data_IF_102508028421
#
_entry.id   IF_102508028421
#
_cell.length_a   1.000
_cell.length_b   1.000
_cell.length_c   1.000
_cell.angle_alpha   90.00
_cell.angle_beta   90.00
_cell.angle_gamma   90.00
#
_symmetry.space_group_name_H-M   'P 1'
#
loop_
_entity.id
_entity.type
_entity.pdbx_description
1 polymer ?
#
# COMPACT_ATOMS: atom_id res chain seq x y z
N UNK A 1 -34.08 38.57 -10.74
CA UNK A 1 -34.38 37.96 -11.58
C UNK A 1 -36.03 38.10 -11.64
N UNK A 2 -36.98 38.64 -11.55
CA UNK A 2 -38.55 38.32 -11.95
C UNK A 2 -39.06 37.56 -12.69
N UNK A 3 -39.98 36.79 -12.30
CA UNK A 3 -40.41 36.09 -13.59
C UNK A 3 -41.17 37.14 -15.00
N UNK A 4 -41.70 38.16 -14.65
CA UNK A 4 -42.82 38.77 -15.07
C UNK A 4 -41.36 40.00 -16.04
N UNK A 5 -40.29 40.07 -15.49
CA UNK A 5 -39.08 40.70 -16.33
C UNK A 5 -38.52 39.95 -17.34
N UNK A 6 -38.74 38.26 -17.34
CA UNK A 6 -38.01 37.16 -18.02
C UNK A 6 -39.00 36.89 -19.39
N UNK A 7 -40.51 37.44 -19.37
CA UNK A 7 -41.51 37.12 -19.81
C UNK A 7 -41.50 38.30 -20.98
N UNK A 8 -40.89 39.19 -20.96
CA UNK A 8 -40.87 40.20 -21.97
C UNK A 8 -39.42 40.26 -22.85
N UNK A 9 -39.04 39.20 -22.78
CA UNK A 9 -37.79 38.72 -23.73
C UNK A 9 -38.37 38.43 -24.88
N UNK A 10 -38.05 38.53 -25.89
CA UNK A 10 -37.64 38.29 -27.62
C UNK A 10 -37.19 36.19 -27.17
N UNK A 11 -38.15 35.77 -28.14
CA UNK A 11 -37.58 34.03 -28.00
C UNK A 11 -36.06 34.05 -28.25
N UNK A 12 -35.67 34.48 -29.22
CA UNK A 12 -33.85 34.43 -29.28
C UNK A 12 -33.03 34.76 -28.19
N UNK A 13 -33.70 35.38 -27.71
CA UNK A 13 -32.80 35.66 -26.28
C UNK A 13 -33.22 34.65 -25.07
N UNK A 14 -33.84 34.28 -24.91
CA UNK A 14 -34.57 33.04 -23.99
C UNK A 14 -33.65 31.58 -24.91
N UNK A 15 -33.24 31.39 -26.09
CA UNK A 15 -33.12 30.67 -26.46
C UNK A 15 -31.30 30.60 -26.48
N UNK A 16 -31.04 31.51 -26.83
CA UNK A 16 -29.36 31.90 -26.35
C UNK A 16 -29.13 31.80 -24.87
N UNK A 17 -30.10 32.02 -24.09
CA UNK A 17 -29.35 32.06 -22.58
C UNK A 17 -29.91 30.57 -22.11
N UNK A 18 -30.75 29.76 -22.84
CA UNK A 18 -30.25 28.08 -22.75
C UNK A 18 -29.76 27.55 -23.24
N UNK A 19 -29.33 28.08 -24.58
CA UNK A 19 -27.96 27.26 -25.16
C UNK A 19 -26.80 27.18 -24.94
N UNK A 20 -26.11 28.65 -23.95
CA UNK A 20 -25.23 28.56 -23.18
C UNK A 20 -25.17 28.07 -21.89
N UNK A 21 -26.43 27.27 -21.43
CA UNK A 21 -26.61 26.29 -20.29
C UNK A 21 -26.24 24.89 -20.61
N UNK A 22 -26.55 24.75 -21.59
CA UNK A 22 -26.87 23.23 -22.35
C UNK A 22 -28.27 22.97 -22.23
N UNK A 23 -29.23 23.90 -22.43
CA UNK A 23 -30.43 23.58 -21.82
C UNK A 23 -31.27 23.25 -23.31
N UNK A 24 -32.57 22.51 -23.08
CA UNK A 24 -33.42 22.43 -24.28
C UNK A 24 -34.05 24.02 -25.22
N UNK A 25 -33.77 24.34 -25.99
CA UNK A 25 -34.46 25.57 -26.54
C UNK A 25 -34.85 25.16 -27.53
N UNK A 26 -36.09 24.41 -27.83
CA UNK A 26 -37.10 23.68 -28.64
C UNK A 26 -38.45 23.89 -27.85
N UNK A 27 -39.50 24.95 -27.63
CA UNK A 27 -40.70 25.07 -26.98
C UNK A 27 -41.74 26.37 -27.27
N UNK A 28 -42.62 26.24 -26.15
CA UNK A 28 -43.39 27.32 -26.37
C UNK A 28 -42.89 28.69 -25.85
N UNK A 29 -43.20 29.82 -26.18
CA UNK A 29 -42.97 30.51 -25.26
C UNK A 29 -42.74 30.38 -23.77
N UNK A 30 -43.87 30.30 -23.00
CA UNK A 30 -43.66 29.75 -21.84
C UNK A 30 -42.91 28.87 -21.24
N UNK A 31 -43.00 27.76 -22.20
CA UNK A 31 -41.81 26.60 -21.33
C UNK A 31 -40.77 27.59 -21.45
N UNK A 32 -40.18 28.28 -22.48
CA UNK A 32 -38.74 28.65 -22.15
C UNK A 32 -38.50 29.63 -20.93
N UNK A 33 -39.42 30.51 -20.93
CA UNK A 33 -39.52 31.55 -19.35
C UNK A 33 -39.55 30.68 -18.44
N UNK A 34 -40.47 29.28 -18.63
CA UNK A 34 -40.19 28.98 -17.13
C UNK A 34 -39.25 28.27 -16.83
N UNK A 35 -38.42 27.53 -17.82
CA UNK A 35 -36.68 26.76 -18.18
C UNK A 35 -35.83 28.36 -17.63
N UNK A 36 -35.94 29.30 -17.94
CA UNK A 36 -34.70 30.10 -17.98
C UNK A 36 -35.00 31.02 -16.21
N UNK A 37 -35.96 31.02 -15.94
CA UNK A 37 -36.46 31.06 -14.44
C UNK A 37 -36.09 30.33 -13.27
N UNK A 38 -35.97 28.78 -14.12
CA UNK A 38 -35.94 27.61 -13.01
C UNK A 38 -34.29 27.62 -13.19
N UNK A 39 -34.07 27.89 -13.81
CA UNK A 39 -32.05 28.28 -14.40
C UNK A 39 -31.77 29.68 -13.42
N UNK A 40 -32.60 29.98 -12.90
CA UNK A 40 -31.89 31.60 -12.20
C UNK A 40 -32.16 31.14 -10.92
N UNK A 41 -33.45 30.08 -10.37
CA UNK A 41 -33.66 30.38 -9.15
C UNK A 41 -32.42 28.94 -8.36
N UNK A 42 -31.99 28.04 -9.35
CA UNK A 42 -31.41 26.74 -9.58
C UNK A 42 -29.58 27.49 -9.26
N UNK A 43 -29.77 28.73 -9.78
CA UNK A 43 -28.10 29.03 -10.37
C UNK A 43 -27.22 28.36 -11.16
N UNK A 44 -28.11 28.03 -11.96
CA UNK A 44 -27.49 26.89 -13.01
C UNK A 44 -26.55 28.21 -14.39
N UNK A 45 -24.61 27.80 -14.08
CA UNK A 45 -24.07 28.95 -14.89
C UNK A 45 -23.98 28.12 -16.22
N UNK A 46 -23.47 29.17 -17.34
CA UNK A 46 -23.53 28.41 -18.51
C UNK A 46 -22.22 27.43 -18.44
N UNK A 47 -22.59 26.73 -19.46
CA UNK A 47 -21.38 25.73 -20.23
C UNK A 47 -20.32 25.80 -20.04
N UNK A 48 -19.00 26.21 -19.41
CA UNK A 48 -18.07 26.55 -20.22
C UNK A 48 -17.72 26.81 -21.66
N UNK A 49 -17.14 27.86 -22.35
CA UNK A 49 -17.13 27.16 -23.74
C UNK A 49 -15.70 26.69 -23.96
N UNK A 50 -15.44 25.80 -25.09
CA UNK A 50 -14.14 24.70 -25.74
C UNK A 50 -13.16 25.07 -25.09
N UNK A 51 -12.86 26.93 -25.24
CA UNK A 51 -12.00 27.59 -25.15
C UNK A 51 -11.12 27.82 -23.36
N UNK A 52 -12.43 27.44 -22.37
CA UNK A 52 -12.53 28.24 -21.30
C UNK A 52 -12.29 27.12 -20.50
N UNK A 53 -12.61 25.86 -21.08
CA UNK A 53 -12.25 24.73 -20.44
C UNK A 53 -11.48 23.54 -20.56
N UNK A 54 -10.45 24.28 -22.00
CA UNK A 54 -9.42 23.52 -22.15
C UNK A 54 -7.91 24.78 -21.22
N UNK A 55 -8.41 26.12 -20.59
CA UNK A 55 -7.66 27.12 -20.25
C UNK A 55 -7.55 26.90 -18.94
N UNK A 56 -9.27 25.88 -17.97
CA UNK A 56 -8.88 25.44 -16.79
C UNK A 56 -8.86 24.00 -16.58
N UNK A 57 -8.66 23.36 -18.23
CA UNK A 57 -7.70 22.27 -17.40
C UNK A 57 -6.04 22.22 -17.51
N UNK A 58 -5.52 22.98 -18.54
CA UNK A 58 -4.16 23.45 -18.30
C UNK A 58 -3.63 24.21 -16.96
N UNK A 59 -4.52 24.82 -16.72
CA UNK A 59 -4.80 25.09 -14.48
C UNK A 59 -4.29 23.68 -14.30
N UNK A 60 -4.85 23.01 -14.20
CA UNK A 60 -5.58 22.11 -13.13
C UNK A 60 -4.18 20.88 -13.26
N UNK A 61 -3.78 21.04 -14.78
CA UNK A 61 -2.48 20.18 -15.03
C UNK A 61 -1.38 20.98 -14.72
N UNK A 62 -1.02 22.34 -14.57
CA UNK A 62 -0.16 22.99 -14.31
C UNK A 62 0.12 22.85 -12.54
N UNK A 63 -1.03 22.38 -11.84
CA UNK A 63 -1.23 22.46 -10.48
C UNK A 63 -0.37 21.22 -10.16
N UNK A 64 -0.92 19.97 -10.97
CA UNK A 64 -0.11 18.51 -10.66
C UNK A 64 1.31 18.55 -10.75
N UNK A 65 2.14 19.58 -11.32
CA UNK A 65 3.07 19.72 -11.63
C UNK A 65 4.17 20.58 -10.28
N UNK A 66 3.25 20.96 -9.07
CA UNK A 66 3.83 21.86 -8.29
C UNK A 66 3.37 20.84 -7.19
N UNK A 67 5.14 20.31 -6.42
CA UNK A 67 4.76 19.51 -5.34
C UNK A 67 6.14 19.85 -4.04
N UNK A 68 5.06 19.90 -3.59
CA UNK A 68 5.78 20.59 -1.60
C UNK A 68 6.71 22.32 -2.17
N UNK A 69 5.66 22.85 -2.94
CA UNK A 69 6.07 24.45 -3.29
C UNK A 69 7.02 24.23 -4.38
N UNK A 70 7.86 23.31 -4.97
CA UNK A 70 8.92 23.25 -5.91
C UNK A 70 7.93 22.63 -7.48
N UNK A 71 8.32 23.49 -8.57
CA UNK A 71 7.91 23.15 -9.97
C UNK A 71 8.44 21.92 -10.04
N UNK A 72 8.14 20.74 -10.74
CA UNK A 72 8.77 19.32 -11.28
C UNK A 72 8.80 20.13 -12.75
N UNK A 73 10.12 19.58 -14.07
CA UNK A 73 9.54 19.98 -14.80
C UNK A 73 8.42 18.88 -15.63
N UNK A 74 8.24 19.04 -16.91
CA UNK A 74 6.78 18.18 -17.78
C UNK A 74 7.18 17.27 -18.11
N UNK A 75 6.99 15.87 -17.54
CA UNK A 75 7.40 14.52 -18.41
C UNK A 75 7.26 14.24 -19.86
N UNK A 76 5.83 15.09 -20.24
CA UNK A 76 5.44 15.26 -21.91
C UNK A 76 6.34 16.09 -22.77
N UNK A 77 6.65 17.49 -22.64
CA UNK A 77 7.13 18.13 -23.18
C UNK A 77 8.53 19.34 -22.63
N UNK A 78 8.86 18.89 -21.65
CA UNK A 78 10.01 19.43 -20.96
C UNK A 78 11.12 17.99 -21.16
N UNK A 79 10.63 17.15 -20.74
CA UNK A 79 11.41 15.91 -20.38
C UNK A 79 11.24 15.12 -21.49
N UNK A 80 12.23 15.00 -22.51
CA UNK A 80 12.93 14.36 -23.63
C UNK A 80 13.09 13.58 -23.74
N UNK A 81 14.36 13.77 -23.15
CA UNK A 81 15.66 12.74 -23.33
C UNK A 81 15.36 12.09 -21.71
N UNK A 82 16.72 10.86 -21.86
CA UNK A 82 17.10 10.28 -20.32
C UNK A 82 16.08 9.52 -19.85
N UNK A 83 14.98 8.80 -20.66
CA UNK A 83 13.74 7.98 -19.86
C UNK A 83 14.40 6.68 -20.14
N UNK A 84 14.45 5.69 -18.81
CA UNK A 84 15.42 4.33 -19.22
C UNK A 84 13.67 3.72 -18.96
N UNK A 85 14.07 2.56 -19.96
CA UNK A 85 13.35 1.49 -20.24
C UNK A 85 12.70 0.52 -19.17
N UNK A 86 12.13 -0.69 -18.98
CA UNK A 86 12.27 -1.70 -17.61
C UNK A 86 13.30 -2.39 -17.71
N UNK A 87 14.51 -1.76 -17.97
CA UNK A 87 16.01 -2.24 -17.76
C UNK A 87 16.89 -1.77 -15.99
N UNK A 88 15.92 -0.71 -15.84
CA UNK A 88 16.06 0.53 -14.91
C UNK A 88 15.25 -0.21 -13.98
N UNK A 89 14.58 -0.84 -13.59
CA UNK A 89 13.66 -1.45 -12.84
C UNK A 89 14.37 -1.40 -11.22
N UNK A 90 15.38 -2.11 -10.86
CA UNK A 90 16.25 -1.51 -9.72
C UNK A 90 16.23 -0.49 -8.86
N UNK A 91 15.98 0.33 -9.85
CA UNK A 91 15.99 2.00 -9.13
C UNK A 91 14.60 2.83 -9.53
N UNK A 92 13.63 2.15 -9.59
CA UNK A 92 12.14 2.24 -9.05
C UNK A 92 12.03 2.08 -7.56
N UNK A 93 11.38 3.41 -7.51
CA UNK A 93 11.08 3.42 -5.99
C UNK A 93 10.41 2.50 -5.11
N UNK A 94 9.88 2.12 -4.24
CA UNK A 94 9.66 1.24 -3.05
C UNK A 94 8.78 1.24 -3.16
N UNK A 95 7.36 1.24 -3.80
CA UNK A 95 5.83 1.80 -3.72
C UNK A 95 5.41 0.49 -3.10
N UNK A 96 4.46 0.75 -2.09
CA UNK A 96 3.66 -0.25 -1.50
C UNK A 96 2.23 -0.18 -2.06
N UNK A 97 1.31 -1.56 -1.86
CA UNK A 97 -0.09 -1.51 -1.96
C UNK A 97 -0.28 -0.03 -1.18
N UNK A 98 -0.18 -0.09 -0.60
CA UNK A 98 -1.04 0.60 0.81
C UNK A 98 -0.43 2.22 0.28
N UNK A 99 1.06 2.88 -0.32
CA UNK A 99 1.13 4.07 -0.48
C UNK A 99 -0.21 3.87 -1.83
N UNK A 100 -0.56 3.51 -2.70
CA UNK A 100 -1.21 3.20 -3.72
C UNK A 100 -2.99 3.28 -3.17
N UNK A 101 -2.92 2.93 -2.12
CA UNK A 101 -4.53 3.47 -1.47
C UNK A 101 -4.60 4.44 -1.09
N UNK A 102 -3.46 4.98 -0.27
CA UNK A 102 -3.56 6.58 0.54
C UNK A 102 -3.91 7.49 -0.67
N UNK A 103 -3.04 7.29 -1.62
CA UNK A 103 -2.83 8.00 -3.21
C UNK A 103 -4.42 8.01 -3.95
N UNK A 104 -4.58 6.95 -3.34
CA UNK A 104 -5.90 6.88 -4.14
C UNK A 104 -7.49 7.25 -3.48
N UNK A 105 -7.30 7.49 -2.22
CA UNK A 105 -7.85 8.48 -1.21
C UNK A 105 -7.81 9.69 -1.08
N UNK A 106 -6.58 10.13 -1.12
CA UNK A 106 -6.11 11.33 -1.41
C UNK A 106 -6.80 12.39 -3.10
N UNK A 107 -6.89 11.60 -4.11
CA UNK A 107 -7.25 12.12 -5.00
C UNK A 107 -8.76 13.06 -4.74
N UNK A 108 -8.50 13.72 -6.38
CA UNK A 108 -9.50 15.09 -5.93
C UNK A 108 -10.93 14.49 -6.45
N UNK A 109 -11.00 12.93 -6.47
CA UNK A 109 -12.27 12.77 -6.76
C UNK A 109 -13.74 12.85 -5.90
N UNK A 110 -14.91 13.07 -6.41
CA UNK A 110 -15.86 12.83 -5.54
C UNK A 110 -15.67 11.58 -4.62
N UNK A 111 -16.98 11.83 -3.76
CA UNK A 111 -16.98 10.62 -2.83
C UNK A 111 -17.43 9.17 -3.25
N UNK A 112 -18.32 9.53 -4.76
CA UNK A 112 -18.86 8.44 -4.93
C UNK A 112 -17.92 7.59 -6.04
N UNK A 113 -16.87 8.72 -6.59
CA UNK A 113 -15.59 8.12 -8.01
C UNK A 113 -14.59 7.69 -6.49
N UNK A 114 -14.36 7.85 -5.71
CA UNK A 114 -13.44 7.07 -4.55
C UNK A 114 -13.64 6.02 -4.32
N UNK A 115 -15.13 5.58 -3.93
CA UNK A 115 -15.91 4.27 -3.80
C UNK A 115 -15.44 3.49 -4.67
N UNK A 116 -15.69 3.64 -5.91
CA UNK A 116 -15.48 3.14 -7.50
C UNK A 116 -14.19 3.07 -7.30
N UNK A 117 -13.55 3.87 -7.51
CA UNK A 117 -11.63 3.52 -7.97
C UNK A 117 -10.83 2.83 -6.73
N UNK A 118 -11.58 2.45 -4.87
CA UNK A 118 -11.27 1.59 -4.13
C UNK A 118 -12.09 0.13 -4.10
N UNK A 119 -13.21 0.19 -4.93
CA UNK A 119 -13.16 -1.12 -5.75
C UNK A 119 -13.05 -1.67 -7.00
N UNK A 120 -12.77 -0.85 -7.72
CA UNK A 120 -12.60 -0.99 -8.59
C UNK A 120 -10.53 -1.82 -8.26
N UNK A 121 -9.85 -1.16 -7.03
CA UNK A 121 -8.64 -1.24 -6.92
C UNK A 121 -9.09 -2.33 -6.10
N UNK A 122 -9.86 -2.81 -5.30
CA UNK A 122 -9.66 -4.16 -4.02
C UNK A 122 -10.65 -5.50 -5.43
N UNK A 123 -11.00 -5.21 -6.36
CA UNK A 123 -11.43 -6.21 -7.53
C UNK A 123 -10.36 -6.59 -8.88
N UNK A 124 -8.90 -5.63 -8.08
CA UNK A 124 -7.54 -6.05 -9.30
C UNK A 124 -8.12 -5.45 -10.92
N UNK A 125 -9.02 -4.33 -10.86
CA UNK A 125 -9.33 -4.24 -12.45
C UNK A 125 -7.85 -2.97 -13.20
N UNK A 126 -7.25 -2.66 -12.56
CA UNK A 126 -5.82 -1.99 -12.35
C UNK A 126 -4.88 -3.05 -13.06
N UNK A 127 -4.79 -4.07 -12.04
CA UNK A 127 -4.09 -5.41 -12.13
C UNK A 127 -4.28 -5.88 -13.44
N UNK A 128 -5.54 -6.06 -14.04
CA UNK A 128 -5.82 -7.00 -15.17
C UNK A 128 -5.39 -5.72 -16.71
N UNK A 129 -4.84 -4.68 -16.24
CA UNK A 129 -4.47 -4.10 -17.59
C UNK A 129 -2.82 -4.58 -17.75
N UNK A 130 -2.34 -4.61 -16.87
CA UNK A 130 -0.84 -5.30 -16.99
C UNK A 130 -0.76 -7.04 -16.98
N UNK A 131 -1.63 -7.51 -16.75
CA UNK A 131 -1.97 -9.17 -16.63
C UNK A 131 -2.29 -9.26 -18.42
N UNK A 132 -3.43 -8.94 -19.02
CA UNK A 132 -4.02 -8.70 -20.33
C UNK A 132 -3.30 -8.20 -21.40
N UNK A 133 -1.74 -7.08 -20.86
CA UNK A 133 -0.89 -6.97 -22.05
C UNK A 133 -1.38 -5.17 -21.93
N UNK A 134 -2.36 -4.53 -21.55
CA UNK A 134 -2.86 -3.16 -21.85
C UNK A 134 -2.08 -2.28 -21.79
N UNK A 135 -1.09 -2.34 -20.54
CA UNK A 135 -0.05 -1.71 -19.97
C UNK A 135 1.22 -2.45 -21.28
N UNK A 136 1.31 -0.71 -21.70
CA UNK A 136 3.07 -1.18 -22.45
C UNK A 136 4.23 -0.44 -21.42
N UNK A 137 5.09 -0.38 -22.08
CA UNK A 137 6.42 -0.53 -21.66
C UNK A 137 6.59 0.82 -20.28
N UNK A 138 6.69 0.53 -19.55
CA UNK A 138 6.79 1.73 -18.27
C UNK A 138 8.29 2.13 -18.38
N UNK A 139 8.47 3.38 -18.42
CA UNK A 139 9.61 4.19 -18.83
C UNK A 139 9.86 4.75 -17.10
N UNK A 140 11.28 5.15 -16.89
CA UNK A 140 11.73 5.68 -15.73
C UNK A 140 12.91 6.95 -15.94
N UNK A 141 12.55 7.84 -15.11
CA UNK A 141 13.57 9.32 -15.56
C UNK A 141 13.46 9.76 -13.84
N UNK A 142 14.76 9.82 -13.89
CA UNK A 142 15.22 10.23 -12.32
C UNK A 142 14.83 11.95 -11.96
N UNK A 143 14.68 12.54 -13.09
CA UNK A 143 14.66 14.03 -13.24
C UNK A 143 15.53 14.68 -13.17
N UNK A 144 16.86 14.72 -11.78
CA UNK A 144 17.46 14.85 -11.87
C UNK A 144 18.47 14.14 -10.29
N UNK A 145 19.37 14.03 -10.21
CA UNK A 145 20.25 12.86 -9.46
C UNK A 145 19.91 13.88 -7.87
N UNK A 146 20.14 14.78 -7.65
CA UNK A 146 19.61 15.36 -6.22
C UNK A 146 18.17 15.50 -6.08
N UNK A 147 17.19 15.15 -7.34
CA UNK A 147 15.85 15.04 -6.90
C UNK A 147 15.24 14.20 -6.53
N UNK A 148 14.26 14.60 -4.57
CA UNK A 148 13.39 13.60 -4.19
C UNK A 148 12.62 12.87 -4.85
N UNK A 149 12.20 13.14 -6.10
CA UNK A 149 10.67 13.03 -7.11
C UNK A 149 11.62 11.96 -8.49
N UNK A 150 10.65 11.51 -8.70
CA UNK A 150 11.38 10.15 -9.87
C UNK A 150 9.88 10.42 -10.46
N UNK A 151 9.74 9.89 -11.96
CA UNK A 151 8.45 10.09 -12.76
C UNK A 151 8.53 8.79 -13.43
N UNK A 152 7.61 8.20 -13.32
CA UNK A 152 7.22 7.39 -14.28
C UNK A 152 6.39 7.10 -15.31
N UNK A 153 6.30 6.91 -16.99
CA UNK A 153 4.91 6.89 -17.75
C UNK A 153 4.64 6.19 -18.46
N UNK A 154 4.07 5.65 -18.96
CA UNK A 154 3.43 4.42 -20.01
C UNK A 154 2.25 4.76 -20.80
N UNK A 155 2.12 4.04 -21.88
CA UNK A 155 1.16 4.07 -22.62
C UNK A 155 0.17 3.09 -22.43
N UNK A 156 -1.24 3.03 -21.98
CA UNK A 156 -2.30 2.66 -21.68
C UNK A 156 -3.64 2.39 -22.60
N UNK A 157 -3.98 0.93 -23.19
CA UNK A 157 -4.78 0.57 -24.18
C UNK A 157 -6.17 0.53 -23.27
N UNK A 158 -7.08 1.19 -24.03
CA UNK A 158 -8.49 1.56 -23.02
C UNK A 158 -8.87 0.22 -23.33
N UNK A 159 -9.56 -0.49 -21.78
CA UNK A 159 -10.09 -1.95 -21.96
C UNK A 159 -11.10 -2.09 -22.32
N UNK A 160 -12.28 -1.09 -22.50
CA UNK A 160 -13.51 -1.35 -23.71
C UNK A 160 -13.14 -0.44 -25.24
N UNK A 161 -12.18 -0.17 -25.40
CA UNK A 161 -11.97 0.29 -27.14
C UNK A 161 -10.22 -0.60 -27.11
N UNK A 162 -10.01 -1.27 -27.00
CA UNK A 162 -8.78 -1.73 -27.78
C UNK A 162 -7.91 -1.63 -28.54
N UNK A 163 -8.42 -1.03 -29.64
CA UNK A 163 -8.51 -0.57 -31.19
C UNK A 163 -8.61 0.58 -31.42
N UNK A 164 -8.60 1.54 -29.86
CA UNK A 164 -8.55 3.38 -29.80
C UNK A 164 -7.00 3.44 -29.57
N UNK A 165 -6.31 4.61 -29.82
CA UNK A 165 -5.07 5.69 -29.72
C UNK A 165 -5.08 5.12 -27.74
N UNK A 166 -4.12 4.66 -27.07
CA UNK A 166 -3.45 4.33 -26.03
C UNK A 166 -3.68 5.54 -25.41
N UNK A 167 -3.72 5.69 -23.93
CA UNK A 167 -3.71 7.02 -23.43
C UNK A 167 -2.11 7.29 -22.46
N UNK A 168 -1.62 8.13 -22.71
CA UNK A 168 -0.63 8.50 -21.57
C UNK A 168 -0.36 9.17 -20.33
N UNK A 169 -0.45 8.34 -19.59
CA UNK A 169 -0.39 9.06 -18.17
C UNK A 169 1.30 8.37 -17.44
N UNK A 170 1.46 9.57 -16.42
CA UNK A 170 2.48 9.53 -15.98
C UNK A 170 2.28 9.25 -14.20
N UNK A 171 2.87 9.25 -13.22
CA UNK A 171 3.11 9.26 -11.89
C UNK A 171 4.52 9.71 -11.61
N UNK A 172 4.15 10.60 -10.54
CA UNK A 172 5.56 11.35 -9.87
C UNK A 172 5.51 10.71 -8.00
N UNK A 173 6.61 10.03 -8.11
CA UNK A 173 7.05 9.69 -6.89
C UNK A 173 8.18 9.64 -5.87
N UNK A 174 7.75 9.80 -4.61
CA UNK A 174 9.09 10.39 -3.77
C UNK A 174 10.25 9.02 -4.08
N UNK A 175 11.26 8.90 -4.04
CA UNK A 175 12.84 7.67 -4.13
C UNK A 175 12.46 7.72 -3.41
N UNK A 176 12.72 7.55 -2.29
CA UNK A 176 13.22 7.07 -0.31
C UNK A 176 11.94 6.23 -0.29
N UNK A 177 10.51 6.93 -0.45
CA UNK A 177 9.61 6.58 0.46
C UNK A 177 8.49 5.84 -0.21
N UNK A 178 9.01 5.55 -1.29
CA UNK A 178 7.41 5.04 -2.61
C UNK A 178 6.46 6.18 -2.36
N UNK A 179 6.36 6.99 -1.64
CA UNK A 179 4.90 7.91 -1.68
C UNK A 179 4.81 8.68 -3.23
N UNK A 180 3.58 8.41 -3.18
CA UNK A 180 3.10 8.70 -4.89
C UNK A 180 2.18 10.15 -4.30
N UNK A 181 2.62 11.30 -5.38
CA UNK A 181 2.61 12.68 -4.84
C UNK A 181 1.62 13.24 -6.25
N UNK A 182 1.88 12.94 -7.29
CA UNK A 182 1.15 13.52 -8.21
C UNK A 182 0.99 12.18 -9.49
N UNK A 183 -0.61 12.63 -10.39
CA UNK A 183 -0.47 11.52 -11.25
C UNK A 183 -1.09 12.22 -12.25
N UNK A 184 -0.90 11.77 -13.51
CA UNK A 184 -2.18 12.24 -14.87
C UNK A 184 -2.10 11.16 -15.90
N UNK A 185 -3.34 11.66 -16.51
CA UNK A 185 -3.66 10.76 -17.53
C UNK A 185 -4.44 11.35 -18.92
N UNK A 186 -4.25 11.09 -19.72
CA UNK A 186 -4.85 11.62 -21.26
C UNK A 186 -6.38 11.16 -21.15
N UNK A 187 -6.78 10.08 -20.05
CA UNK A 187 -8.28 9.61 -20.45
C UNK A 187 -9.40 10.77 -20.19
N UNK A 188 -10.48 10.69 -19.86
CA UNK A 188 -11.61 11.56 -19.52
C UNK A 188 -11.72 11.45 -17.80
N UNK A 189 -10.90 10.74 -17.38
CA UNK A 189 -11.15 10.35 -16.04
C UNK A 189 -9.64 10.84 -15.49
N UNK A 190 -8.79 11.41 -16.45
CA UNK A 190 -7.38 11.30 -15.47
C UNK A 190 -6.77 12.60 -15.05
N UNK A 191 -8.17 13.23 -14.90
CA UNK A 191 -7.83 14.50 -14.65
C UNK A 191 -7.76 14.97 -13.03
N UNK A 192 -8.53 14.04 -12.33
CA UNK A 192 -8.55 13.40 -10.86
C UNK A 192 -6.92 12.60 -10.35
N UNK A 193 -5.97 12.80 -11.23
CA UNK A 193 -5.04 11.40 -11.07
C UNK A 193 -5.20 10.23 -10.67
N UNK A 194 -6.32 9.90 -10.72
CA UNK A 194 -6.90 8.29 -9.97
C UNK A 194 -7.82 7.10 -11.08
N UNK A 195 -7.10 7.56 -12.15
CA UNK A 195 -7.70 6.40 -13.31
C UNK A 195 -6.90 5.09 -12.96
N UNK A 196 -7.97 3.81 -13.77
CA UNK A 196 -7.18 2.51 -13.97
C UNK A 196 -6.35 2.61 -14.50
N UNK A 197 -5.97 3.54 -15.11
CA UNK A 197 -4.33 3.59 -16.15
C UNK A 197 -3.79 4.02 -15.63
N UNK A 198 -4.05 5.36 -14.47
CA UNK A 198 -2.48 5.34 -13.87
C UNK A 198 -2.30 3.61 -12.46
N UNK A 199 -3.51 3.44 -11.96
CA UNK A 199 -3.21 2.56 -10.71
C UNK A 199 -2.43 1.21 -11.69
N UNK A 200 -3.17 1.27 -13.07
CA UNK A 200 -1.64 0.07 -13.70
C UNK A 200 -0.60 0.09 -13.16
N UNK A 201 0.19 1.42 -13.89
CA UNK A 201 1.30 1.51 -13.77
C UNK A 201 1.91 1.00 -12.31
N UNK A 202 1.05 1.68 -11.24
CA UNK A 202 1.75 1.81 -9.94
C UNK A 202 0.98 0.18 -9.09
N UNK A 203 0.60 -0.49 -10.09
CA UNK A 203 0.43 -2.25 -9.49
C UNK A 203 1.66 -2.44 -10.40
N UNK A 204 1.73 -2.22 -11.47
CA UNK A 204 3.72 -2.85 -12.08
C UNK A 204 4.58 -2.76 -11.23
N UNK A 205 4.67 -1.21 -10.70
CA UNK A 205 5.93 -0.67 -9.71
C UNK A 205 5.88 -1.48 -8.33
N UNK A 206 4.80 -2.08 -8.04
CA UNK A 206 4.65 -2.48 -6.44
C UNK A 206 5.02 -4.25 -6.86
N UNK A 207 4.54 -4.46 -8.03
CA UNK A 207 4.93 -6.18 -8.74
C UNK A 207 6.41 -6.31 -8.79
N UNK A 208 7.17 -5.13 -9.22
CA UNK A 208 8.64 -5.14 -10.02
C UNK A 208 9.39 -5.25 -8.14
N UNK A 209 9.06 -4.41 -7.28
CA UNK A 209 9.09 -4.32 -5.67
C UNK A 209 9.52 -5.55 -5.15
N UNK A 210 8.15 -6.29 -4.99
CA UNK A 210 7.59 -6.93 -4.60
C UNK A 210 8.31 -8.35 -5.12
N UNK A 211 8.80 -8.33 -6.27
CA UNK A 211 9.55 -9.42 -6.99
C UNK A 211 11.28 -9.54 -6.88
N UNK A 212 11.34 -8.12 -6.14
CA UNK A 212 13.04 -7.87 -6.21
C UNK A 212 13.51 -8.21 -4.22
N UNK A 213 12.41 -7.99 -3.91
CA UNK A 213 12.27 -8.95 -2.56
C UNK A 213 12.02 -10.15 -2.37
N UNK A 214 13.15 -11.38 -2.86
CA UNK A 214 12.77 -12.49 -2.78
C UNK A 214 12.34 -13.34 -1.74
N UNK A 215 11.55 -13.29 -1.58
CA UNK A 215 10.91 -14.20 -0.50
C UNK A 215 12.05 -15.63 -0.15
N UNK A 216 12.00 -15.78 1.19
CA UNK A 216 13.31 -16.93 1.82
C UNK A 216 12.70 -18.30 1.32
N UNK A 217 11.57 -18.55 0.20
CA UNK A 217 10.95 -19.59 -0.28
C UNK A 217 11.40 -19.66 -1.96
N UNK A 218 11.72 -18.10 -2.38
CA UNK A 218 11.69 -18.09 -3.96
C UNK A 218 13.39 -18.06 -4.55
N UNK A 219 13.98 -18.31 -3.38
CA UNK A 219 15.57 -18.88 -3.44
C UNK A 219 15.38 -20.38 -2.90
N UNK A 220 17.03 -20.91 -3.99
CA UNK A 220 16.79 -21.75 -3.58
C UNK A 220 16.85 -22.27 -1.93
N UNK A 221 16.70 -23.74 -1.87
CA UNK A 221 16.49 -24.00 -0.51
C UNK A 221 17.89 -24.15 0.20
N UNK A 222 18.45 -22.98 1.23
CA UNK A 222 19.66 -23.18 2.02
C UNK A 222 19.74 -23.57 2.69
N UNK A 223 18.80 -24.05 3.39
CA UNK A 223 19.14 -25.31 4.55
C UNK A 223 19.13 -26.60 4.35
N UNK A 224 18.84 -27.30 2.99
CA UNK A 224 18.83 -28.22 2.61
C UNK A 224 20.30 -28.58 1.55
N UNK A 225 21.18 -27.50 1.28
CA UNK A 225 21.94 -27.15 0.54
C UNK A 225 22.99 -28.19 0.97
N UNK A 226 23.33 -29.72 0.99
CA UNK A 226 24.27 -30.41 1.65
C UNK A 226 25.55 -29.92 0.84
N UNK A 227 26.20 -29.63 2.44
CA UNK A 227 27.85 -29.20 1.69
C UNK A 227 28.55 -30.01 0.96
N UNK A 228 29.18 -30.15 -0.20
CA UNK A 228 29.51 -30.88 -1.22
C UNK A 228 30.91 -31.67 -0.57
N UNK A 229 30.41 -32.75 0.32
CA UNK A 229 31.26 -33.52 1.20
C UNK A 229 31.73 -34.71 -0.19
N UNK A 230 32.92 -34.37 -0.71
CA UNK A 230 33.49 -35.85 -1.20
C UNK A 230 33.61 -37.19 -0.29
N UNK A 231 32.90 -38.17 -0.19
CA UNK A 231 32.89 -39.15 0.26
C UNK A 231 31.36 -39.99 0.81
N UNK A 232 30.22 -39.75 0.16
CA UNK A 232 29.30 -40.36 0.33
C UNK A 232 28.69 -41.33 -0.61
N UNK A 233 29.63 -42.25 -0.64
CA UNK A 233 28.71 -43.68 -1.20
C UNK A 233 27.41 -44.20 -0.94
N UNK A 234 26.44 -44.46 -1.81
CA UNK A 234 24.73 -45.26 -1.66
C UNK A 234 25.57 -46.66 -1.22
N UNK A 235 24.56 -46.63 -0.16
CA UNK A 235 25.38 -48.07 0.22
C UNK A 235 23.29 -48.71 0.52
N UNK A 236 22.83 -49.67 0.55
CA UNK A 236 21.50 -50.20 1.12
C UNK A 236 21.32 -50.04 2.80
N UNK A 237 20.04 -50.05 3.21
CA UNK A 237 19.90 -49.37 4.74
C UNK A 237 20.48 -49.82 5.58
N UNK A 238 20.55 -51.39 5.46
CA UNK A 238 20.74 -52.63 5.94
C UNK A 238 22.57 -52.42 6.04
N UNK A 239 23.32 -51.99 5.47
CA UNK A 239 24.70 -51.69 5.65
C UNK A 239 25.26 -49.80 5.64
N UNK A 240 24.08 -49.07 5.82
CA UNK A 240 24.07 -47.92 6.93
C UNK A 240 24.37 -48.28 8.00
N UNK A 241 25.94 -47.78 8.68
CA UNK A 241 26.26 -47.81 9.74
C UNK A 241 25.85 -46.32 10.89
N UNK A 242 24.61 -46.62 11.41
CA UNK A 242 23.82 -45.74 12.57
C UNK A 242 24.92 -45.49 13.56
N UNK A 243 25.70 -44.64 13.86
CA UNK A 243 26.21 -44.27 14.95
C UNK A 243 26.21 -42.95 15.68
N UNK A 244 26.03 -42.59 16.65
CA UNK A 244 25.91 -41.20 17.56
C UNK A 244 27.25 -40.50 17.50
N UNK A 245 27.13 -39.27 16.99
CA UNK A 245 28.72 -38.80 16.88
C UNK A 245 28.71 -38.33 18.38
N UNK A 246 30.33 -38.70 18.76
CA UNK A 246 30.73 -38.74 20.42
C UNK A 246 31.37 -37.13 20.49
N UNK A 247 30.56 -35.99 20.47
CA UNK A 247 30.93 -34.85 20.75
C UNK A 247 30.68 -34.21 22.14
N UNK A 248 31.65 -34.58 23.34
CA UNK A 248 31.73 -34.32 24.10
C UNK A 248 31.26 -35.20 25.71
N UNK A 249 31.57 -34.60 26.84
CA UNK A 249 31.30 -35.66 27.91
C UNK A 249 30.31 -36.09 28.75
N UNK A 250 29.88 -36.95 29.41
CA UNK A 250 28.84 -38.27 30.12
C UNK A 250 27.71 -36.87 30.23
N UNK A 251 26.48 -37.51 29.50
CA UNK A 251 25.07 -36.28 29.61
C UNK A 251 25.10 -36.45 31.23
N UNK A 252 25.03 -35.01 31.49
CA UNK A 252 24.03 -35.01 32.61
C UNK A 252 22.78 -35.37 32.58
N UNK A 253 21.38 -36.19 33.80
CA UNK A 253 20.69 -36.59 33.20
C UNK A 253 19.25 -36.11 33.06
N UNK A 254 18.59 -35.92 32.00
CA UNK A 254 17.88 -35.11 31.38
C UNK A 254 16.51 -34.88 32.06
N UNK A 255 16.10 -36.41 33.17
CA UNK A 255 15.18 -35.93 33.90
C UNK A 255 15.57 -35.21 35.17
N UNK A 256 15.58 -33.54 35.44
CA UNK A 256 15.49 -33.41 36.52
C UNK A 256 14.12 -33.34 36.82
N UNK A 257 13.99 -32.80 38.48
CA UNK A 257 13.22 -33.11 39.21
C UNK A 257 11.63 -32.16 38.66
N UNK A 258 12.58 -31.00 37.95
CA UNK A 258 11.69 -29.50 37.62
C UNK A 258 10.53 -30.08 36.60
N UNK A 259 11.13 -31.02 35.82
CA UNK A 259 10.31 -31.81 34.41
C UNK A 259 9.41 -32.46 35.41
N UNK A 260 9.15 -33.08 36.08
CA UNK A 260 7.92 -33.69 36.61
C UNK A 260 7.08 -32.99 37.35
N UNK A 261 7.17 -31.56 37.48
CA UNK A 261 6.28 -30.39 38.27
C UNK A 261 5.39 -30.34 37.33
N UNK A 262 5.65 -30.25 35.58
CA UNK A 262 5.11 -29.70 34.63
C UNK A 262 4.11 -31.20 33.85
N UNK A 263 4.32 -31.84 34.20
CA UNK A 263 3.74 -32.92 33.32
C UNK A 263 2.77 -33.36 33.96
N UNK A 264 1.52 -33.31 32.97
CA UNK A 264 -0.15 -33.51 33.07
C UNK A 264 -0.04 -34.83 33.59
N UNK A 265 0.55 -35.86 33.32
CA UNK A 265 0.74 -37.09 33.52
C UNK A 265 1.17 -37.82 34.80
N UNK A 266 0.65 -37.52 35.69
CA UNK A 266 1.02 -38.17 37.25
C UNK A 266 0.69 -40.10 37.35
N UNK A 267 1.95 -40.70 37.75
CA UNK A 267 1.41 -42.29 37.83
C UNK A 267 0.52 -42.22 39.65
N UNK A 268 0.08 -43.55 39.65
CA UNK A 268 -0.69 -43.35 41.14
C UNK A 268 0.17 -43.65 42.19
N UNK A 269 2.04 -44.23 41.75
CA UNK A 269 2.57 -44.19 42.54
C UNK A 269 3.69 -42.72 43.24
N UNK A 270 3.67 -41.90 42.66
CA UNK A 270 4.44 -40.80 42.76
C UNK A 270 3.68 -40.19 44.32
N UNK A 271 5.12 -40.24 44.65
CA UNK A 271 4.48 -39.56 46.63
C UNK A 271 4.65 -38.11 46.12
N UNK A 272 3.92 -37.23 46.72
CA UNK A 272 3.63 -36.01 46.65
C UNK A 272 5.27 -35.47 47.30
N UNK A 273 5.28 -34.44 46.41
CA UNK A 273 6.54 -33.32 46.99
C UNK A 273 6.19 -32.99 47.69
N UNK A 274 6.72 -32.74 49.25
CA UNK A 274 7.07 -32.05 50.52
C UNK A 274 6.66 -30.24 50.25
N UNK A 275 6.28 -29.29 50.80
CA UNK A 275 6.25 -28.14 50.65
C UNK A 275 7.25 -27.02 50.78
N UNK A 276 8.42 -27.74 51.02
CA UNK A 276 9.42 -26.89 51.02
C UNK A 276 10.82 -27.39 50.32
N UNK A 277 10.48 -29.18 49.80
CA UNK A 277 11.42 -29.07 48.49
C UNK A 277 10.82 -28.29 47.26
N UNK A 278 9.66 -28.28 47.25
CA UNK A 278 9.14 -27.31 46.50
C UNK A 278 9.19 -25.71 46.16
N UNK A 279 9.41 -25.59 47.15
CA UNK A 279 10.29 -24.01 47.47
C UNK A 279 11.54 -23.47 47.18
N UNK A 280 12.28 -24.67 47.60
CA UNK A 280 13.62 -24.66 47.60
C UNK A 280 13.94 -24.75 45.86
N UNK A 281 13.52 -25.40 45.17
CA UNK A 281 13.40 -25.66 43.82
C UNK A 281 12.99 -24.38 42.69
N UNK A 282 12.29 -23.76 43.35
CA UNK A 282 11.46 -23.04 42.77
C UNK A 282 11.69 -21.68 42.74
N UNK A 283 12.47 -21.17 43.78
CA UNK A 283 13.22 -19.83 44.48
C UNK A 283 14.48 -19.80 44.56
N UNK A 284 15.14 -21.48 44.57
CA UNK A 284 16.78 -21.22 44.87
C UNK A 284 16.76 -20.58 46.35
N UNK A 285 15.96 -20.33 47.10
CA UNK A 285 16.51 -20.46 48.68
C UNK A 285 16.48 -21.16 49.88
N UNK A 286 17.69 -21.29 50.06
CA UNK A 286 17.74 -22.87 51.15
C UNK A 286 17.33 -21.93 52.40
N UNK A 287 15.96 -22.13 52.85
CA UNK A 287 15.49 -21.70 54.56
C UNK A 287 16.39 -22.37 55.77
N UNK A 288 17.26 -21.99 55.71
CA UNK A 288 18.09 -22.45 56.81
C UNK A 288 17.64 -21.63 58.12
N UNK A 289 16.46 -22.24 58.85
CA UNK A 289 16.49 -21.92 60.25
C UNK A 289 17.02 -22.18 61.12
N UNK A 290 17.97 -20.89 61.30
CA UNK A 290 19.12 -20.99 62.54
C UNK A 290 17.79 -19.95 63.48
N UNK A 291 16.82 -20.52 64.72
CA UNK A 291 16.76 -20.17 66.14
C UNK A 291 18.06 -19.43 66.22
N UNK A 292 18.41 -18.60 66.88
CA UNK A 292 19.77 -18.16 67.93
C UNK A 292 19.54 -18.96 68.85
N UNK A 293 20.21 -19.82 69.52
CA UNK A 293 20.24 -20.14 71.32
C UNK A 293 21.33 -18.93 71.83
N UNK A 294 20.18 -18.30 72.52
CA UNK A 294 20.54 -16.78 73.01
C UNK A 294 21.36 -17.54 74.25
N UNK A 295 22.19 -18.03 74.87
CA UNK A 295 23.27 -17.88 75.92
C UNK A 295 23.12 -16.83 76.68
N UNK A 296 22.95 -16.13 77.21
CA UNK A 296 23.66 -15.34 78.45
C UNK A 296 22.88 -15.54 79.94
N UNK A 297 23.64 -16.41 81.16
CA UNK A 297 24.05 -16.07 82.34
C UNK A 297 22.74 -15.97 83.39
N UNK A 298 22.78 -16.51 84.09
CA UNK A 298 22.37 -16.08 85.41
C UNK A 298 22.00 -14.67 86.33
N UNK A 299 20.58 -14.25 86.21
CA UNK A 299 20.65 -12.98 87.28
C UNK A 299 19.65 -12.98 87.83
N UNK A 300 18.99 -13.37 88.72
CA UNK A 300 17.93 -13.37 89.64
C UNK A 300 17.34 -11.87 90.12
N UNK A 301 16.34 -11.14 89.57
CA UNK A 301 16.14 -9.75 90.45
C UNK A 301 14.56 -9.85 90.00
N UNK A 302 13.59 -10.74 90.96
CA UNK A 302 12.71 -9.83 91.56
C UNK A 302 11.47 -8.76 91.12
N UNK A 303 10.08 -9.53 91.55
CA UNK A 303 8.75 -8.79 91.35
C UNK A 303 8.85 -6.95 91.72
N UNK A 304 8.12 -6.64 90.39
CA UNK A 304 7.27 -5.39 90.97
C UNK A 304 5.62 -5.47 90.28
#
# INVERSE_FOLDING_TARGET
MEMDAIRLWRVPVLQNFLRERGLKTTGCKEELVALVWACHVFGKEPVPSASETTKTLAKEYAALLVVNGKRLPDPFTELKEGWQDESAREKWPPTSYADMAEFLLDCRADSKRRRQLLTDYKEGKAYSYFDSKLLHTVFYHEIDSNSEFCFLKAKVTPSQAVNAVPHRAWVAIQKKTGRIVSADCSCMAGLGSSCNHVAAILFKVDWVWGLADKSCTSGACQWNAPSAKKGLEPCRVQDMNFYKPKKHKEAQNINSVAKRLFTTQRSRDDTPLILDELTGQLYGVSISCDLPVCSSTRTAIICS
#
